data_IF_948924498739
#
_entry.id   IF_948924498739
#
_cell.length_a   1.000
_cell.length_b   1.000
_cell.length_c   1.000
_cell.angle_alpha   90.00
_cell.angle_beta   90.00
_cell.angle_gamma   90.00
#
_symmetry.space_group_name_H-M   'P 1'
#
loop_
_entity.id
_entity.type
_entity.pdbx_description
1 polymer ?
#
# COMPACT_ATOMS: atom_id res chain seq x y z
N UNK A 1 -17.71 20.42 6.79
CA UNK A 1 -17.85 20.31 8.42
C UNK A 1 -18.02 19.04 8.60
N UNK A 2 -19.37 18.66 8.14
CA UNK A 2 -20.11 17.50 8.59
C UNK A 2 -19.22 16.15 7.81
N UNK A 3 -18.96 16.16 6.90
CA UNK A 3 -17.91 14.87 5.90
C UNK A 3 -16.21 14.84 6.43
N UNK A 4 -16.11 15.76 7.02
CA UNK A 4 -14.63 15.95 7.77
C UNK A 4 -14.86 15.06 9.09
N UNK A 5 -15.94 15.77 9.60
CA UNK A 5 -16.13 14.83 10.80
C UNK A 5 -16.37 13.58 10.88
N UNK A 6 -17.00 13.12 9.35
CA UNK A 6 -17.39 11.77 9.30
C UNK A 6 -16.16 10.68 9.00
N UNK A 7 -15.45 10.82 7.94
CA UNK A 7 -14.14 10.48 8.11
C UNK A 7 -13.29 10.21 8.98
N UNK A 8 -13.28 11.63 9.86
CA UNK A 8 -12.50 11.67 10.97
C UNK A 8 -12.80 10.39 12.51
N UNK A 9 -14.46 10.44 12.64
CA UNK A 9 -14.84 9.17 12.92
C UNK A 9 -14.70 7.84 12.75
N UNK A 10 -14.87 7.50 11.27
CA UNK A 10 -14.55 7.04 10.87
C UNK A 10 -13.08 5.66 11.03
N UNK A 11 -12.21 6.98 10.86
CA UNK A 11 -10.78 6.94 11.26
C UNK A 11 -10.79 6.47 12.40
N UNK A 12 -11.07 6.88 13.64
CA UNK A 12 -11.14 6.75 15.26
C UNK A 12 -11.70 5.45 15.33
N UNK A 13 -12.91 5.12 14.86
CA UNK A 13 -13.50 3.80 15.38
C UNK A 13 -12.31 2.38 14.91
N UNK A 14 -11.85 2.84 13.61
CA UNK A 14 -11.23 1.81 12.97
C UNK A 14 -9.58 1.46 13.69
N UNK A 15 -9.12 2.79 14.13
CA UNK A 15 -8.02 2.32 14.73
C UNK A 15 -8.26 2.04 16.29
N UNK A 16 -9.26 2.37 16.97
CA UNK A 16 -9.19 1.86 18.38
C UNK A 16 -9.49 0.63 18.05
N UNK A 17 -10.37 -0.04 16.96
CA UNK A 17 -10.54 -1.82 16.93
C UNK A 17 -9.32 -2.69 16.52
N UNK A 18 -8.76 -2.19 15.75
CA UNK A 18 -7.70 -2.91 14.81
C UNK A 18 -6.33 -2.57 15.25
N UNK A 19 -6.41 -1.81 16.65
CA UNK A 19 -5.26 -1.25 17.01
C UNK A 19 -3.88 -2.24 16.78
N UNK A 20 -4.57 -3.36 17.68
CA UNK A 20 -3.47 -4.98 17.15
C UNK A 20 -3.50 -5.00 16.35
N UNK A 21 -4.30 -5.36 15.22
CA UNK A 21 -3.98 -5.98 14.03
C UNK A 21 -3.00 -5.00 13.21
N UNK A 22 -2.84 -3.42 12.86
CA UNK A 22 -2.27 -2.59 13.24
C UNK A 22 -1.35 -3.12 13.53
N UNK A 23 -0.85 -3.15 14.44
CA UNK A 23 0.66 -3.31 15.13
C UNK A 23 1.33 -4.74 14.32
N UNK A 24 0.34 -5.64 14.56
CA UNK A 24 0.98 -6.78 14.10
C UNK A 24 1.52 -6.80 12.72
N UNK A 25 0.60 -6.36 11.64
CA UNK A 25 1.34 -5.84 10.66
C UNK A 25 2.40 -5.38 10.10
N UNK A 26 2.44 -4.15 11.28
CA UNK A 26 3.87 -3.42 11.44
C UNK A 26 4.76 -4.32 11.56
N UNK A 27 4.90 -4.91 12.52
CA UNK A 27 5.91 -5.70 13.36
C UNK A 27 6.34 -7.15 12.19
N UNK A 28 5.23 -7.48 11.56
CA UNK A 28 5.55 -8.60 10.89
C UNK A 28 6.34 -8.01 9.26
N UNK A 29 6.46 -6.42 9.37
CA UNK A 29 7.20 -5.86 7.97
C UNK A 29 8.05 -5.00 8.23
N UNK A 30 8.91 -4.51 9.75
CA UNK A 30 9.60 -4.27 10.24
C UNK A 30 10.84 -5.03 10.64
N UNK A 31 12.14 -4.77 9.94
CA UNK A 31 13.04 -5.78 10.49
C UNK A 31 13.58 -5.07 12.05
N UNK A 32 13.47 -5.75 12.60
CA UNK A 32 14.08 -5.64 14.53
C UNK A 32 15.27 -5.27 14.60
N UNK A 33 16.28 -4.63 13.49
CA UNK A 33 17.19 -3.40 13.39
C UNK A 33 16.74 -2.02 12.65
N UNK A 34 15.17 -1.72 12.77
CA UNK A 34 14.67 -0.30 12.58
C UNK A 34 14.65 0.10 14.04
N UNK A 35 15.04 1.26 14.10
CA UNK A 35 15.07 2.24 15.44
C UNK A 35 13.78 2.55 16.34
N UNK A 36 12.45 2.49 15.26
CA UNK A 36 11.14 2.61 14.97
C UNK A 36 10.29 1.54 15.87
N UNK A 37 10.06 1.88 16.97
CA UNK A 37 8.72 0.58 17.20
C UNK A 37 7.76 0.37 16.33
N UNK A 38 6.73 -0.32 16.35
CA UNK A 38 5.58 -0.95 15.03
C UNK A 38 4.82 0.00 15.75
N UNK A 39 4.67 0.59 17.26
CA UNK A 39 3.62 1.43 17.95
C UNK A 39 3.73 2.78 16.89
N UNK A 40 4.93 3.19 17.28
CA UNK A 40 5.61 4.46 16.53
C UNK A 40 5.02 4.82 15.06
N UNK A 41 5.30 4.03 14.19
CA UNK A 41 4.56 3.67 12.81
C UNK A 41 3.42 3.62 12.97
N UNK A 42 2.46 3.22 13.35
CA UNK A 42 0.74 3.38 13.38
C UNK A 42 0.78 4.12 14.22
N UNK A 43 1.03 5.37 15.17
CA UNK A 43 0.79 6.59 16.09
C UNK A 43 1.45 7.75 14.53
N UNK A 44 2.38 8.07 13.94
CA UNK A 44 2.95 8.22 12.45
C UNK A 44 1.69 8.78 11.73
N UNK A 45 1.56 7.39 11.05
CA UNK A 45 -0.03 7.45 10.62
C UNK A 45 -1.19 7.73 10.80
N UNK A 46 -1.16 7.74 12.13
CA UNK A 46 -2.78 7.93 12.63
C UNK A 46 -2.96 9.42 12.72
N UNK A 47 -1.36 10.22 13.15
CA UNK A 47 -1.39 11.37 13.19
C UNK A 47 -1.40 12.22 11.47
N UNK A 48 -0.72 11.52 10.83
CA UNK A 48 -1.22 12.07 9.74
C UNK A 48 -2.15 11.94 8.62
N UNK A 49 -3.36 11.05 9.14
CA UNK A 49 -4.65 10.43 8.70
C UNK A 49 -5.31 11.73 9.28
N UNK A 50 -5.11 11.65 10.75
CA UNK A 50 -6.08 12.94 11.41
C UNK A 50 -5.70 14.66 10.78
N UNK A 51 -4.50 14.77 10.74
CA UNK A 51 -4.23 15.77 10.53
C UNK A 51 -4.64 16.44 8.90
N UNK A 52 -5.27 15.68 8.08
CA UNK A 52 -5.72 15.84 7.08
C UNK A 52 -6.62 16.14 7.11
N UNK A 53 -7.13 17.39 5.95
CA UNK A 53 -8.41 17.85 5.48
C UNK A 53 -8.62 17.16 4.37
N UNK A 54 -9.70 15.98 4.75
CA UNK A 54 -10.21 15.42 3.64
C UNK A 54 -11.46 15.92 2.47
N UNK A 55 -11.54 16.37 1.54
CA UNK A 55 -12.09 16.96 1.08
C UNK A 55 -13.10 15.93 0.39
N UNK A 56 -13.19 14.42 0.36
CA UNK A 56 -13.59 13.47 -0.18
C UNK A 56 -13.95 12.25 0.88
N UNK A 57 -15.43 11.76 1.09
CA UNK A 57 -15.06 10.72 1.84
C UNK A 57 -14.33 9.45 1.35
N UNK A 58 -14.06 8.61 2.75
CA UNK A 58 -13.16 7.47 2.51
C UNK A 58 -14.37 6.30 2.46
N UNK A 59 -14.27 5.82 1.19
CA UNK A 59 -15.37 4.83 0.89
C UNK A 59 -14.70 3.54 1.70
N UNK A 60 -13.61 3.24 1.64
CA UNK A 60 -12.46 1.61 2.42
C UNK A 60 -11.83 2.44 3.45
N UNK A 61 -12.07 2.52 5.00
CA UNK A 61 -10.88 3.36 5.79
C UNK A 61 -9.85 1.95 5.93
N UNK A 62 -10.15 0.75 5.65
CA UNK A 62 -9.22 -0.50 6.32
C UNK A 62 -8.07 -0.03 5.03
N UNK A 63 -8.35 0.00 3.65
CA UNK A 63 -7.47 -0.17 2.50
C UNK A 63 -6.55 1.15 2.64
N UNK A 64 -7.52 2.69 3.43
CA UNK A 64 -7.14 3.80 3.01
C UNK A 64 -5.78 3.44 4.49
N UNK A 65 -5.96 2.83 5.58
CA UNK A 65 -5.24 2.85 6.82
C UNK A 65 -3.52 2.22 6.60
N UNK A 66 -4.18 0.29 5.96
CA UNK A 66 -3.21 -0.28 5.31
C UNK A 66 -2.25 0.43 4.35
N UNK A 67 -2.67 1.21 3.22
CA UNK A 67 -1.87 1.71 2.40
C UNK A 67 -0.86 2.45 3.42
N UNK A 68 -1.77 3.34 3.77
CA UNK A 68 -0.62 4.58 4.55
C UNK A 68 0.13 4.01 5.27
N UNK A 69 -0.15 2.97 6.41
CA UNK A 69 1.10 1.92 6.57
C UNK A 69 2.26 1.51 6.23
N UNK A 70 1.84 0.79 4.79
CA UNK A 70 2.69 0.26 3.65
C UNK A 70 3.69 1.78 3.12
N UNK A 71 3.35 2.49 3.17
CA UNK A 71 3.84 3.93 2.37
C UNK A 71 4.84 4.25 3.69
N UNK A 72 4.60 4.22 4.52
CA UNK A 72 5.37 4.73 6.17
C UNK A 72 6.54 3.81 6.14
N UNK A 73 6.36 2.51 5.94
CA UNK A 73 7.25 1.50 6.07
C UNK A 73 8.10 1.21 5.39
N UNK A 74 7.95 1.52 3.60
CA UNK A 74 9.20 1.96 2.90
C UNK A 74 9.72 3.17 2.88
N UNK A 75 8.98 3.92 3.04
CA UNK A 75 9.98 5.53 3.70
C UNK A 75 10.87 5.43 4.72
N UNK A 76 10.69 4.70 6.21
CA UNK A 76 11.56 3.94 6.72
C UNK A 76 12.60 2.82 6.31
N UNK A 77 12.53 2.21 5.61
CA UNK A 77 13.72 1.02 4.92
C UNK A 77 14.10 1.68 4.14
N UNK A 78 13.50 2.64 3.24
CA UNK A 78 14.27 3.47 2.04
C UNK A 78 15.19 4.52 2.85
N UNK A 79 14.79 5.05 3.71
CA UNK A 79 15.76 6.32 4.88
C UNK A 79 17.08 5.24 5.13
N UNK A 80 16.94 3.54 5.43
CA UNK A 80 17.76 3.02 6.06
C UNK A 80 18.24 1.80 4.92
N UNK A 81 18.14 2.25 3.83
CA UNK A 81 18.40 1.70 2.10
C UNK A 81 19.87 2.21 1.73
N UNK A 82 19.89 3.46 2.85
CA UNK A 82 21.13 4.57 2.61
C UNK A 82 22.37 3.98 3.23
N UNK A 83 21.93 2.85 3.99
CA UNK A 83 23.08 2.17 5.09
C UNK A 83 22.73 0.98 5.24
N UNK A 84 22.02 -0.46 5.03
CA UNK A 84 22.73 -1.46 4.92
C UNK A 84 21.55 -2.52 4.22
N UNK A 85 22.14 -3.42 3.38
CA UNK A 85 21.92 -4.60 2.17
C UNK A 85 20.86 -4.95 3.18
N UNK A 86 19.24 -4.96 3.14
CA UNK A 86 18.63 -6.15 2.96
C UNK A 86 17.49 -5.60 2.22
N UNK A 87 17.72 -6.14 1.02
CA UNK A 87 16.68 -6.74 -0.01
C UNK A 87 15.25 -7.35 -0.12
N UNK A 88 14.28 -6.57 0.25
CA UNK A 88 13.04 -7.49 0.44
C UNK A 88 12.96 -8.86 -0.86
N UNK A 89 12.56 -9.64 -0.30
CA UNK A 89 13.29 -11.01 -1.25
C UNK A 89 11.62 -10.77 -2.01
N UNK A 90 11.87 -11.09 -3.75
CA UNK A 90 11.21 -10.84 -4.82
C UNK A 90 9.70 -11.72 -4.23
N UNK A 91 9.86 -12.74 -3.54
CA UNK A 91 8.33 -13.29 -3.31
C UNK A 91 7.99 -12.90 -2.58
N UNK A 92 8.20 -12.00 -1.02
CA UNK A 92 7.43 -11.36 -0.47
C UNK A 92 7.46 -10.40 -1.00
N UNK A 93 7.61 -9.81 -2.18
CA UNK A 93 6.85 -8.34 -2.55
C UNK A 93 5.52 -8.90 -3.48
N UNK A 94 5.51 -10.24 -4.11
CA UNK A 94 4.36 -10.59 -4.85
C UNK A 94 3.15 -11.01 -3.82
N UNK A 95 3.90 -11.25 -2.24
CA UNK A 95 2.68 -12.18 -1.98
C UNK A 95 1.61 -11.14 -1.32
N UNK A 96 2.49 -9.90 -0.76
CA UNK A 96 1.86 -8.00 -0.22
C UNK A 96 1.28 -7.74 -1.42
N UNK A 97 1.60 -8.00 -2.75
CA UNK A 97 0.65 -7.25 -3.90
C UNK A 97 -0.47 -8.09 -4.07
N UNK A 98 0.07 -9.53 -3.64
CA UNK A 98 -1.49 -10.48 -3.60
C UNK A 98 -2.25 -10.44 -2.37
N UNK A 99 -2.22 -10.08 -1.34
CA UNK A 99 -3.01 -10.04 -0.18
C UNK A 99 -3.63 -8.31 -0.53
N UNK A 100 -2.89 -7.70 -1.09
CA UNK A 100 -3.95 -5.98 -1.31
C UNK A 100 -4.84 -6.70 -2.97
N UNK A 101 -4.40 -7.26 -3.06
CA UNK A 101 -5.32 -7.60 -4.64
C UNK A 101 -6.49 -8.30 -4.72
N UNK A 102 -6.14 -9.20 -3.87
CA UNK A 102 -7.53 -10.39 -3.35
C UNK A 102 -8.62 -10.27 -2.31
N UNK A 103 -7.73 -9.32 -1.10
CA UNK A 103 -8.13 -9.10 -0.03
C UNK A 103 -8.41 -9.99 1.11
N UNK A 104 -7.91 -11.22 1.00
CA UNK A 104 -7.79 -12.29 2.03
C UNK A 104 -6.44 -12.25 2.78
N UNK A 105 -6.64 -11.64 4.46
CA UNK A 105 -5.61 -11.80 4.97
C UNK A 105 -5.57 -13.74 5.25
N UNK A 106 -5.48 -14.63 4.72
CA UNK A 106 -5.30 -16.17 4.93
C UNK A 106 -4.04 -15.68 4.25
N UNK A 107 -2.70 -16.35 4.96
CA UNK A 107 -1.21 -16.34 4.84
C UNK A 107 -1.22 -17.92 3.45
N UNK A 108 -2.26 -18.23 2.33
CA UNK A 108 -2.24 -19.24 2.12
C UNK A 108 -2.66 -19.24 0.21
N UNK A 109 -2.55 -18.11 -0.28
CA UNK A 109 -2.16 -18.04 -1.40
C UNK A 109 -1.29 -18.94 -2.25
N UNK A 110 -1.93 -19.87 -2.88
CA UNK A 110 -0.75 -20.96 -3.58
C UNK A 110 -0.11 -19.99 -4.51
N UNK A 111 1.41 -21.22 -4.54
CA UNK A 111 2.03 -20.59 -5.37
C UNK A 111 1.77 -20.17 -6.70
N UNK A 112 0.37 -21.24 -7.22
CA UNK A 112 -0.27 -20.86 -8.39
C UNK A 112 -1.04 -19.70 -8.70
N UNK A 113 -1.26 -19.43 -8.10
CA UNK A 113 -2.15 -18.28 -7.94
C UNK A 113 -1.23 -17.24 -7.99
N UNK A 114 -0.24 -16.62 -7.12
CA UNK A 114 1.04 -16.11 -7.53
C UNK A 114 1.47 -15.72 -8.70
N UNK A 115 1.87 -16.80 -9.47
CA UNK A 115 2.03 -17.16 -10.63
C UNK A 115 1.07 -16.81 -11.88
N UNK A 116 0.15 -17.09 -11.07
CA UNK A 116 -1.53 -16.32 -12.50
C UNK A 116 -1.29 -15.01 -12.47
N UNK A 117 -1.32 -14.13 -10.93
CA UNK A 117 -0.58 -12.74 -11.06
C UNK A 117 1.00 -12.05 -11.54
N UNK A 118 1.48 -12.86 -11.73
CA UNK A 118 2.83 -12.61 -12.21
C UNK A 118 2.75 -12.30 -13.54
N UNK A 119 2.26 -13.50 -13.81
CA UNK A 119 1.76 -13.74 -15.35
C UNK A 119 0.85 -12.59 -16.00
N UNK A 120 -0.15 -12.63 -15.79
CA UNK A 120 -1.15 -11.47 -15.90
C UNK A 120 -0.34 -9.71 -15.33
N UNK A 121 0.35 -9.70 -14.55
CA UNK A 121 0.96 -8.29 -14.53
C UNK A 121 1.80 -8.01 -15.64
N UNK A 122 2.77 -9.05 -16.25
CA UNK A 122 3.60 -9.42 -17.36
C UNK A 122 3.07 -8.91 -18.74
N UNK A 123 1.57 -9.24 -18.45
CA UNK A 123 1.10 -9.23 -20.21
C UNK A 123 0.28 -7.67 -20.26
N UNK A 124 0.37 -6.98 -19.09
CA UNK A 124 -0.47 -5.57 -19.29
C UNK A 124 0.49 -4.56 -20.08
N UNK A 125 0.14 -3.86 -20.45
CA UNK A 125 0.66 -2.92 -21.36
C UNK A 125 1.87 -2.11 -20.62
N UNK A 126 2.48 -1.65 -20.93
CA UNK A 126 4.48 -1.07 -20.25
C UNK A 126 3.14 0.17 -19.34
N UNK A 127 2.70 1.06 -19.58
CA UNK A 127 2.35 2.28 -18.88
C UNK A 127 1.40 1.22 -17.39
N UNK A 128 1.07 0.47 -17.93
CA UNK A 128 -0.11 -0.14 -16.45
C UNK A 128 0.87 -1.30 -15.72
N UNK A 129 1.98 -1.84 -15.96
CA UNK A 129 3.11 -2.48 -15.17
C UNK A 129 3.97 -1.51 -14.65
N UNK A 130 3.93 -0.52 -15.14
CA UNK A 130 5.27 -0.10 -14.83
C UNK A 130 4.87 1.24 -13.27
N UNK A 131 3.26 0.98 -13.49
CA UNK A 131 2.74 1.75 -12.42
C UNK A 131 2.71 1.35 -11.37
N UNK A 132 2.28 -0.07 -11.77
CA UNK A 132 2.10 -0.92 -10.24
C UNK A 132 3.26 -1.53 -9.87
N UNK A 133 4.59 -1.47 -11.00
CA UNK A 133 5.69 -1.64 -9.86
C UNK A 133 5.88 -0.09 -9.29
N UNK A 134 5.92 0.83 -9.60
CA UNK A 134 6.35 1.80 -9.00
C UNK A 134 5.87 1.92 -7.93
N UNK A 135 4.49 1.99 -7.87
CA UNK A 135 3.59 2.10 -6.84
C UNK A 135 3.66 0.94 -5.75
N UNK A 136 3.61 -0.04 -6.23
CA UNK A 136 2.98 -1.30 -5.00
C UNK A 136 4.51 -1.96 -5.03
N UNK A 137 5.33 -2.03 -5.96
CA UNK A 137 6.48 -2.99 -5.01
C UNK A 137 8.08 -1.82 -5.20
N UNK A 138 8.29 -0.95 -5.80
CA UNK A 138 8.68 0.19 -5.12
C UNK A 138 8.18 1.14 -4.28
N UNK A 139 7.27 1.28 -4.16
CA UNK A 139 6.54 1.94 -2.66
C UNK A 139 6.53 3.46 -3.46
N UNK A 140 7.02 4.06 -4.75
CA UNK A 140 6.78 5.09 -5.01
C UNK A 140 5.79 5.91 -5.09
N UNK A 141 5.32 7.59 -4.21
CA UNK A 141 4.37 8.11 -4.45
C UNK A 141 4.06 8.72 -5.83
N UNK A 142 2.74 9.25 -5.99
CA UNK A 142 1.86 9.39 -7.35
C UNK A 142 2.98 10.53 -7.40
N UNK A 143 3.56 11.64 -6.49
CA UNK A 143 3.60 12.84 -6.75
C UNK A 143 5.20 12.79 -6.97
N UNK A 144 6.14 11.68 -6.23
CA UNK A 144 7.13 11.37 -6.91
C UNK A 144 7.90 11.26 -7.92
N UNK A 145 6.37 10.15 -9.17
CA UNK A 145 6.34 9.46 -10.16
C UNK A 145 6.15 10.73 -11.06
N UNK A 146 5.09 11.88 -10.31
CA UNK A 146 4.87 12.57 -11.28
C UNK A 146 6.24 13.57 -11.65
N UNK A 147 6.92 14.09 -10.23
CA UNK A 147 7.99 14.97 -10.91
C UNK A 147 9.35 14.07 -11.83
N UNK A 148 9.19 13.25 -11.81
CA UNK A 148 10.29 12.16 -12.26
C UNK A 148 10.02 12.28 -14.13
N UNK A 149 8.50 12.37 -13.70
CA UNK A 149 8.15 11.80 -15.29
C UNK A 149 7.41 12.82 -16.06
N UNK A 150 7.17 13.92 -15.68
CA UNK A 150 6.21 15.07 -16.09
C UNK A 150 4.63 14.72 -16.16
N UNK A 151 4.03 13.19 -15.53
CA UNK A 151 3.02 12.88 -15.94
C UNK A 151 2.15 13.20 -14.77
N UNK A 152 0.85 14.05 -14.88
CA UNK A 152 0.28 14.52 -13.54
C UNK A 152 -0.09 12.92 -12.82
N UNK A 153 -0.11 13.46 -11.25
CA UNK A 153 -0.44 12.50 -10.31
C UNK A 153 -2.00 12.00 -10.65
N UNK A 154 -3.27 12.44 -11.08
CA UNK A 154 -4.50 11.99 -11.49
C UNK A 154 -4.03 11.12 -12.55
N UNK A 155 -3.60 11.57 -12.90
CA UNK A 155 -3.09 10.37 -14.22
C UNK A 155 -2.44 9.47 -14.18
N UNK A 156 -1.92 8.89 -13.06
CA UNK A 156 -1.00 7.58 -12.80
C UNK A 156 -1.68 7.05 -11.95
N UNK A 157 -2.50 7.89 -11.23
CA UNK A 157 -3.52 7.24 -10.31
C UNK A 157 -4.69 6.75 -10.86
N UNK A 158 -4.99 7.17 -12.19
CA UNK A 158 -6.23 6.80 -13.64
C UNK A 158 -5.65 5.49 -14.08
N UNK A 159 -4.18 5.46 -14.09
CA UNK A 159 -3.45 4.11 -14.90
C UNK A 159 -3.70 2.82 -13.72
N UNK A 160 -3.29 3.63 -12.92
CA UNK A 160 -3.24 2.35 -11.92
C UNK A 160 -4.11 1.81 -11.37
N UNK A 161 -5.46 2.55 -11.52
CA UNK A 161 -7.11 2.24 -11.08
C UNK A 161 -7.06 0.76 -12.51
N UNK A 162 -7.06 1.57 -14.02
CA UNK A 162 -7.09 0.75 -14.64
C UNK A 162 -6.64 -0.51 -15.10
N UNK A 163 -5.13 -0.48 -14.79
CA UNK A 163 -4.36 -1.71 -14.80
C UNK A 163 -4.65 -2.66 -13.79
N UNK A 164 -5.33 -1.87 -12.35
CA UNK A 164 -6.16 -3.43 -11.21
C UNK A 164 -7.21 -4.07 -11.76
N UNK A 165 -8.14 -3.09 -12.84
CA UNK A 165 -9.43 -3.58 -13.42
C UNK A 165 -8.91 -4.51 -14.82
N UNK A 166 -8.50 -4.08 -15.05
CA UNK A 166 -7.58 -5.37 -16.36
C UNK A 166 -7.00 -6.61 -15.82
N UNK A 167 -6.53 -6.68 -14.40
CA UNK A 167 -6.17 -7.41 -14.09
C UNK A 167 -7.07 -8.35 -13.68
N UNK A 168 -8.54 -7.33 -12.22
CA UNK A 168 -9.33 -8.60 -12.14
C UNK A 168 -10.37 -9.24 -13.13
N UNK A 169 -10.63 -8.68 -14.11
CA UNK A 169 -10.73 -8.81 -15.33
C UNK A 169 -10.10 -10.32 -15.54
N UNK A 170 -9.03 -10.30 -15.44
CA UNK A 170 -8.33 -11.60 -16.28
C UNK A 170 -8.17 -12.93 -15.23
N UNK A 171 -7.80 -12.48 -14.05
CA UNK A 171 -8.08 -13.34 -12.98
C UNK A 171 -9.40 -13.72 -12.49
N UNK A 172 -10.70 -13.15 -13.42
CA UNK A 172 -11.99 -13.58 -13.48
C UNK A 172 -12.86 -13.30 -11.55
N UNK A 173 -12.02 -12.10 -11.33
CA UNK A 173 -12.40 -11.77 -9.67
C UNK A 173 -12.93 -10.48 -9.76
#
# INVERSE_FOLDING_TARGET
MELENNNQKQLADFFADEYIALKRYVTSRIDTSVDSDAEDIVQDVALKLFSRKNTSPIDNIAGFVYRSLKNRIVDIMRSKKVSVHDEPQLEDLWMDFAELFYGNSAYDYSEQLIKKLQDAIRQLKPMYRDIIIAVDFEGYTYREISERTGIPAGTLMSQRHRALSLLFKKLEL
#
